data_IF_138449481714
#
_entry.id   IF_138449481714
#
_cell.length_a   1.000
_cell.length_b   1.000
_cell.length_c   1.000
_cell.angle_alpha   90.00
_cell.angle_beta   90.00
_cell.angle_gamma   90.00
#
_symmetry.space_group_name_H-M   'P 1'
#
loop_
_entity.id
_entity.type
_entity.pdbx_description
1 polymer ?
#
# COMPACT_ATOMS: atom_id res chain seq x y z
N UNK A 1 11.62 2.88 1.68
CA UNK A 1 10.97 1.81 2.72
C UNK A 1 10.91 2.99 3.72
N UNK A 2 9.96 2.48 4.96
CA UNK A 2 9.63 3.21 5.95
C UNK A 2 9.28 2.11 7.11
N UNK A 3 9.78 2.64 8.44
CA UNK A 3 9.37 1.93 9.38
C UNK A 3 8.56 1.72 10.26
N UNK A 4 7.11 1.17 10.45
CA UNK A 4 6.09 1.35 10.91
C UNK A 4 6.31 1.97 12.70
N UNK A 5 5.37 2.84 12.73
CA UNK A 5 5.41 3.13 14.70
C UNK A 5 5.03 1.59 15.12
N UNK A 6 5.97 1.62 16.53
CA UNK A 6 5.55 0.61 17.51
C UNK A 6 6.24 -0.93 16.76
N UNK A 7 7.14 -0.80 15.81
CA UNK A 7 7.50 -2.41 14.90
C UNK A 7 8.62 -2.60 16.00
N UNK A 8 9.22 -2.12 16.82
CA UNK A 8 9.95 -2.38 18.19
C UNK A 8 9.33 -2.89 19.68
N UNK A 9 7.64 -2.31 19.79
CA UNK A 9 7.35 -2.33 20.60
C UNK A 9 7.24 -3.75 21.91
N UNK A 10 6.96 -4.85 21.69
CA UNK A 10 6.90 -5.97 21.66
C UNK A 10 8.65 -6.87 21.54
N UNK A 11 9.42 -6.16 21.50
CA UNK A 11 10.78 -6.86 21.54
C UNK A 11 11.89 -6.34 22.09
N UNK A 12 12.19 -6.41 23.26
CA UNK A 12 13.52 -6.31 23.82
C UNK A 12 15.11 -6.61 22.95
N UNK A 13 15.00 -5.47 22.35
CA UNK A 13 16.27 -5.33 21.26
C UNK A 13 18.05 -4.88 22.07
N UNK A 14 18.34 -5.79 22.02
CA UNK A 14 19.81 -5.62 22.71
C UNK A 14 20.31 -5.21 21.87
N UNK A 15 20.92 -5.18 20.78
CA UNK A 15 21.49 -4.27 19.37
C UNK A 15 20.72 -4.19 18.05
N UNK A 16 20.83 -2.99 17.53
CA UNK A 16 20.14 -2.87 16.32
C UNK A 16 21.38 -2.23 15.44
N UNK A 17 21.49 -3.34 14.04
CA UNK A 17 22.28 -2.65 13.05
C UNK A 17 21.20 -2.47 12.22
N UNK A 18 21.19 -0.84 11.68
CA UNK A 18 20.75 -0.79 10.24
C UNK A 18 21.25 0.41 9.43
N UNK A 19 21.68 -0.14 8.68
CA UNK A 19 22.60 0.86 7.31
C UNK A 19 21.44 0.70 5.96
N UNK A 20 21.02 1.79 6.03
CA UNK A 20 20.45 2.46 4.26
C UNK A 20 20.05 3.34 4.32
N UNK A 21 20.31 3.94 3.27
CA UNK A 21 20.10 5.27 2.42
C UNK A 21 18.59 5.36 1.47
N UNK A 22 17.73 4.45 2.05
CA UNK A 22 16.34 4.16 1.34
C UNK A 22 15.38 4.74 1.90
N UNK A 23 15.11 5.51 3.48
CA UNK A 23 14.21 5.85 4.29
C UNK A 23 13.11 6.81 3.91
N UNK A 24 11.85 6.65 3.96
CA UNK A 24 11.15 7.76 3.65
C UNK A 24 11.00 8.49 4.90
N UNK A 25 11.69 9.67 4.93
CA UNK A 25 11.35 10.31 5.77
C UNK A 25 10.29 11.40 6.11
N UNK A 26 9.00 10.85 6.13
CA UNK A 26 7.83 11.23 6.18
C UNK A 26 7.38 11.26 7.71
N UNK A 27 5.71 11.97 7.85
CA UNK A 27 5.48 12.13 9.80
C UNK A 27 5.26 10.63 9.67
N UNK A 28 5.37 9.13 9.36
CA UNK A 28 5.04 8.11 9.79
C UNK A 28 6.79 8.14 10.24
N UNK A 29 7.71 8.04 10.18
CA UNK A 29 8.97 7.95 10.36
C UNK A 29 9.12 8.78 11.90
N UNK A 30 8.64 9.80 12.03
CA UNK A 30 9.07 10.67 12.53
C UNK A 30 9.12 10.44 14.20
N UNK A 31 8.67 9.38 15.06
CA UNK A 31 8.46 8.55 15.93
C UNK A 31 10.39 7.84 16.13
N UNK A 32 11.05 7.52 15.09
CA UNK A 32 11.97 6.64 14.52
C UNK A 32 13.35 7.42 15.22
N UNK A 33 13.63 8.39 14.53
CA UNK A 33 14.55 9.18 15.24
C UNK A 33 15.05 9.41 16.88
N UNK A 34 13.69 9.76 17.74
CA UNK A 34 14.32 9.93 18.91
C UNK A 34 14.15 8.68 19.71
N UNK A 35 13.33 7.73 19.01
CA UNK A 35 13.61 6.15 19.66
C UNK A 35 14.96 5.22 19.55
N UNK A 36 15.83 5.73 18.55
CA UNK A 36 16.98 5.61 18.33
C UNK A 36 18.29 6.29 19.33
N UNK A 37 17.98 7.55 19.88
CA UNK A 37 18.38 8.17 20.92
C UNK A 37 18.40 7.16 22.32
N UNK A 38 16.81 7.32 22.49
CA UNK A 38 16.25 6.82 23.59
C UNK A 38 16.51 5.46 23.72
N UNK A 39 16.46 4.62 22.78
CA UNK A 39 17.30 3.41 23.04
C UNK A 39 18.72 2.73 23.03
N UNK A 40 19.31 4.14 22.75
CA UNK A 40 21.36 4.31 22.47
C UNK A 40 21.97 3.21 21.27
N UNK A 41 21.01 3.65 20.75
CA UNK A 41 21.54 3.00 18.84
C UNK A 41 21.71 4.25 18.25
N UNK A 42 21.72 5.36 18.48
CA UNK A 42 22.29 6.16 17.82
C UNK A 42 23.42 5.77 16.96
N UNK A 43 24.66 5.24 17.75
CA UNK A 43 26.11 4.83 17.08
C UNK A 43 25.94 3.47 16.31
N UNK A 44 24.69 2.47 16.48
CA UNK A 44 25.09 1.16 15.47
C UNK A 44 24.34 1.46 14.02
N UNK A 45 23.53 2.55 14.03
CA UNK A 45 23.12 2.88 12.44
C UNK A 45 23.72 3.45 12.19
N UNK A 46 23.73 3.28 10.75
CA UNK A 46 23.97 4.23 9.44
C UNK A 46 22.71 4.63 8.56
N UNK A 47 21.74 5.29 9.14
CA UNK A 47 20.42 5.47 8.21
C UNK A 47 20.28 6.68 7.98
N UNK A 48 19.89 7.34 6.17
CA UNK A 48 19.89 8.32 5.64
C UNK A 48 18.29 8.74 5.29
N UNK A 49 17.93 9.82 4.91
CA UNK A 49 16.13 10.16 4.41
C UNK A 49 16.91 9.54 2.71
N UNK A 50 16.23 9.15 2.01
CA UNK A 50 15.99 9.19 0.45
C UNK A 50 15.38 10.17 0.29
N UNK A 51 13.59 10.25 0.63
CA UNK A 51 13.04 11.50 0.45
C UNK A 51 12.26 11.87 1.69
N UNK A 52 11.76 12.94 1.72
CA UNK A 52 11.26 13.73 0.65
C UNK A 52 12.90 14.14 -0.03
N UNK A 53 13.08 14.89 -1.16
CA UNK A 53 13.78 15.27 -2.01
C UNK A 53 14.81 15.99 -1.22
N UNK A 54 14.24 16.52 -0.36
CA UNK A 54 14.90 18.14 0.26
C UNK A 54 15.85 17.72 1.40
N UNK A 55 15.16 16.31 2.14
CA UNK A 55 16.19 15.47 2.70
C UNK A 55 16.90 14.55 2.17
N UNK A 56 17.13 14.11 0.83
CA UNK A 56 18.01 13.30 0.08
C UNK A 56 18.93 13.34 0.46
N UNK A 57 20.10 12.11 1.11
CA UNK A 57 21.01 12.36 1.55
C UNK A 57 21.45 12.58 3.62
N UNK A 58 20.57 13.12 3.63
CA UNK A 58 20.32 13.87 5.24
C UNK A 58 20.28 12.65 6.32
N UNK A 59 21.43 12.40 7.09
CA UNK A 59 21.13 11.57 8.08
C UNK A 59 20.03 11.60 8.77
N UNK A 60 19.35 10.63 8.94
CA UNK A 60 17.97 10.52 10.07
C UNK A 60 18.08 11.33 11.24
N UNK A 61 19.15 10.94 12.32
CA UNK A 61 19.03 11.96 13.11
C UNK A 61 19.39 13.14 13.47
N UNK A 62 19.79 13.92 12.25
CA UNK A 62 20.00 14.99 11.91
C UNK A 62 18.93 15.76 11.57
N UNK A 63 17.84 15.09 11.56
CA UNK A 63 16.56 16.05 10.55
C UNK A 63 15.89 16.63 11.77
N UNK A 64 14.63 17.78 11.60
CA UNK A 64 14.40 18.43 12.47
C UNK A 64 12.84 17.18 12.77
N UNK A 65 11.86 17.41 13.90
CA UNK A 65 10.76 16.68 14.22
C UNK A 65 9.84 17.64 12.82
N UNK A 66 9.73 19.10 13.20
CA UNK A 66 9.23 19.30 12.03
C UNK A 66 9.33 19.07 10.22
N UNK A 67 10.35 18.76 10.14
CA UNK A 67 10.32 18.17 8.78
C UNK A 67 9.75 17.28 7.98
N UNK A 68 10.02 16.21 8.90
CA UNK A 68 8.69 15.05 8.59
C UNK A 68 7.44 15.71 8.62
N UNK A 69 7.05 15.86 8.02
CA UNK A 69 5.86 16.09 7.12
C UNK A 69 4.75 15.10 5.89
N UNK A 70 3.63 15.30 5.81
CA UNK A 70 3.07 13.99 5.27
C UNK A 70 2.65 14.28 3.86
N UNK A 71 2.65 15.59 3.64
CA UNK A 71 1.64 16.17 2.53
C UNK A 71 2.50 15.81 0.89
N UNK A 72 3.79 14.96 0.68
CA UNK A 72 3.54 14.00 -0.13
C UNK A 72 3.45 12.56 0.28
N UNK A 73 2.80 11.54 -0.33
CA UNK A 73 2.93 10.54 0.07
C UNK A 73 3.07 9.45 -1.76
N UNK A 74 5.07 9.11 -1.76
CA UNK A 74 5.55 8.73 -2.68
C UNK A 74 4.63 7.05 -2.84
N UNK A 75 4.70 6.44 -1.60
CA UNK A 75 4.04 5.34 -1.30
C UNK A 75 2.47 5.00 -2.34
N UNK A 76 2.14 4.19 -2.28
CA UNK A 76 0.58 4.24 -3.24
C UNK A 76 -0.05 4.05 -2.27
N UNK A 77 -1.53 4.89 -1.99
CA UNK A 77 -2.12 4.97 -0.88
C UNK A 77 -3.71 4.75 -1.43
N UNK A 78 -4.27 3.51 -1.29
CA UNK A 78 -5.44 2.96 -1.45
C UNK A 78 -6.96 4.30 -1.10
N UNK A 79 -7.43 4.48 -1.96
CA UNK A 79 -8.55 5.06 -1.83
C UNK A 79 -9.51 4.83 -2.07
N UNK A 80 -10.04 3.91 -2.77
CA UNK A 80 -10.96 3.06 -2.96
C UNK A 80 -10.67 1.49 -2.73
N UNK A 81 -11.87 1.29 -2.41
CA UNK A 81 -11.29 -0.38 -1.60
C UNK A 81 -12.35 -1.10 -2.50
N UNK A 82 -12.37 -2.63 -2.88
CA UNK A 82 -13.38 -3.62 -3.47
C UNK A 82 -14.98 -3.52 -2.50
N UNK A 83 -15.89 -3.52 -2.87
CA UNK A 83 -17.36 -3.42 -2.24
C UNK A 83 -17.07 -5.50 -2.36
N UNK A 84 -17.91 -6.07 -1.36
CA UNK A 84 -18.66 -7.02 -0.75
C UNK A 84 -19.82 -7.46 -1.16
N UNK A 85 -19.54 -7.96 -2.35
CA UNK A 85 -20.66 -8.61 -3.25
C UNK A 85 -21.40 -10.14 -3.56
N UNK A 86 -22.73 -10.10 -3.38
CA UNK A 86 -23.77 -11.45 -3.44
C UNK A 86 -23.69 -11.38 -5.19
N UNK A 87 -23.28 -11.97 -5.57
CA UNK A 87 -23.82 -12.54 -7.10
C UNK A 87 -24.54 -13.65 -7.26
N UNK A 88 -25.50 -14.06 -8.37
CA UNK A 88 -26.23 -14.95 -8.56
C UNK A 88 -24.59 -15.96 -10.32
N UNK A 89 -25.15 -16.62 -9.76
CA UNK A 89 -24.50 -17.78 -11.34
C UNK A 89 -24.56 -17.76 -12.10
N UNK A 90 -23.87 -17.02 -12.96
CA UNK A 90 -23.73 -16.77 -14.41
C UNK A 90 -23.61 -15.22 -14.49
N UNK A 91 -23.58 -14.34 -13.22
CA UNK A 91 -23.71 -12.79 -13.71
C UNK A 91 -22.24 -12.69 -13.99
N UNK A 92 -21.67 -11.36 -14.16
CA UNK A 92 -20.72 -10.89 -14.07
C UNK A 92 -20.81 -9.76 -13.34
N UNK A 93 -19.50 -10.03 -12.49
CA UNK A 93 -19.09 -8.80 -11.46
C UNK A 93 -17.61 -8.39 -11.83
N UNK A 94 -18.13 -7.26 -11.14
CA UNK A 94 -16.89 -6.20 -11.65
C UNK A 94 -16.21 -5.51 -9.93
N UNK A 95 -14.80 -5.64 -9.24
CA UNK A 95 -14.44 -5.25 -8.43
C UNK A 95 -13.23 -4.38 -8.68
N UNK A 96 -13.54 -3.08 -8.10
CA UNK A 96 -12.96 -1.71 -8.11
C UNK A 96 -11.70 -1.56 -7.12
N UNK A 97 -10.81 -1.07 -7.40
CA UNK A 97 -9.98 -0.41 -6.44
C UNK A 97 -9.09 0.56 -7.48
N UNK A 98 -8.79 1.53 -6.41
CA UNK A 98 -7.87 2.95 -6.50
C UNK A 98 -6.83 3.32 -6.03
N UNK A 99 -5.68 3.34 -5.98
CA UNK A 99 -4.76 4.26 -5.20
C UNK A 99 -3.83 5.80 -6.33
N UNK A 100 -3.73 6.25 -4.80
CA UNK A 100 -2.91 7.88 -5.42
C UNK A 100 -1.83 7.30 -4.74
N UNK A 101 -0.90 8.28 -5.51
CA UNK A 101 0.67 8.40 -5.04
C UNK A 101 1.19 9.54 -5.96
N UNK A 102 2.38 10.62 -4.92
CA UNK A 102 2.57 11.66 -5.13
C UNK A 102 3.92 11.31 -6.44
N UNK A 103 4.11 10.33 -6.19
CA UNK A 103 5.37 9.99 -7.36
C UNK A 103 4.99 9.67 -8.70
N UNK A 104 5.46 10.04 -9.17
CA UNK A 104 5.83 9.86 -11.05
C UNK A 104 6.17 8.10 -11.26
N UNK A 105 6.90 7.54 -10.38
CA UNK A 105 7.14 6.32 -10.54
C UNK A 105 5.37 5.09 -10.90
N UNK A 106 5.95 4.20 -12.05
CA UNK A 106 5.19 3.19 -12.48
C UNK A 106 4.52 3.04 -11.27
N UNK A 107 3.07 2.22 -11.28
CA UNK A 107 2.54 1.65 -10.18
C UNK A 107 1.83 0.36 -11.26
N UNK A 108 2.26 -0.76 -10.21
CA UNK A 108 1.87 -1.82 -10.99
C UNK A 108 0.74 -2.68 -10.18
N UNK A 109 -0.22 -3.38 -10.19
CA UNK A 109 -1.61 -3.37 -10.02
C UNK A 109 -1.61 -5.17 -10.13
N UNK A 110 -2.09 -5.74 -8.94
CA UNK A 110 -2.13 -7.35 -8.79
C UNK A 110 -3.56 -7.70 -7.97
N UNK A 111 -4.45 -8.40 -8.44
CA UNK A 111 -5.46 -8.81 -7.84
C UNK A 111 -5.04 -10.33 -7.04
N UNK A 112 -5.73 -10.17 -5.52
CA UNK A 112 -5.48 -11.63 -4.93
C UNK A 112 -7.00 -12.34 -4.73
N UNK A 113 -6.96 -14.12 -4.77
CA UNK A 113 -8.27 -14.22 -3.83
C UNK A 113 -7.82 -15.42 -3.23
N UNK A 114 -8.39 -15.36 -1.91
CA UNK A 114 -7.64 -16.36 -1.02
C UNK A 114 -6.60 -16.18 -0.35
N UNK A 115 -5.58 -14.90 -0.71
CA UNK A 115 -4.25 -14.99 -0.43
C UNK A 115 -3.65 -15.30 -1.19
N UNK A 116 -4.04 -15.63 -2.78
CA UNK A 116 -3.01 -16.32 -3.32
C UNK A 116 -3.39 -15.01 -4.54
N UNK A 117 -2.11 -14.84 -5.43
CA UNK A 117 -2.44 -13.83 -6.82
C UNK A 117 -3.09 -14.65 -7.97
N UNK A 118 -3.42 -13.78 -8.61
CA UNK A 118 -4.25 -13.97 -9.98
C UNK A 118 -3.48 -13.67 -10.87
N UNK A 119 -2.77 -14.26 -11.49
CA UNK A 119 -2.00 -13.94 -12.85
C UNK A 119 -3.05 -14.31 -14.13
N UNK A 120 -3.61 -14.90 -14.40
CA UNK A 120 -4.79 -14.85 -15.16
C UNK A 120 -5.85 -14.09 -15.56
N UNK A 121 -6.20 -13.24 -14.48
CA UNK A 121 -6.93 -12.41 -14.38
C UNK A 121 -7.30 -11.57 -15.67
N UNK A 122 -8.65 -11.55 -15.68
CA UNK A 122 -9.35 -10.03 -16.30
C UNK A 122 -9.29 -8.86 -16.19
N UNK A 123 -8.28 -8.30 -15.77
CA UNK A 123 -7.88 -6.88 -15.34
C UNK A 123 -7.70 -5.81 -16.26
N UNK A 124 -8.57 -4.55 -15.88
CA UNK A 124 -7.88 -3.47 -16.85
C UNK A 124 -7.59 -2.28 -16.06
N UNK A 125 -6.71 -1.64 -16.30
CA UNK A 125 -5.90 -0.50 -15.23
C UNK A 125 -6.02 0.81 -15.80
N UNK A 126 -6.38 1.64 -14.99
CA UNK A 126 -6.35 3.49 -15.75
C UNK A 126 -5.60 4.31 -14.98
N UNK A 127 -4.74 5.11 -15.51
CA UNK A 127 -3.99 6.04 -14.45
C UNK A 127 -4.41 7.27 -14.92
N UNK A 128 -5.28 8.21 -13.76
CA UNK A 128 -4.90 9.68 -13.99
C UNK A 128 -4.27 10.61 -13.79
N UNK A 129 -4.13 11.67 -14.38
CA UNK A 129 -2.94 12.45 -13.51
C UNK A 129 -3.63 13.94 -13.14
N UNK A 130 -3.55 14.05 -12.16
CA UNK A 130 -4.07 15.66 -11.64
C UNK A 130 -2.58 16.30 -11.36
N UNK A 131 -2.90 17.91 -12.06
CA UNK A 131 -2.08 18.81 -12.05
C UNK A 131 -2.46 20.10 -11.10
N UNK A 132 -3.15 19.77 -10.50
CA UNK A 132 -4.02 20.95 -9.23
C UNK A 132 -2.78 21.29 -8.11
N UNK A 133 -1.90 21.52 -7.57
CA UNK A 133 -1.07 21.87 -6.81
C UNK A 133 -0.12 20.59 -6.09
N UNK A 134 -0.55 19.40 -6.01
CA UNK A 134 0.49 19.10 -5.95
C UNK A 134 0.48 17.46 -7.32
N UNK A 135 1.41 17.05 -7.65
CA UNK A 135 1.54 16.21 -9.10
C UNK A 135 1.25 14.98 -8.50
N UNK A 136 0.03 14.79 -8.62
CA UNK A 136 -1.09 12.82 -8.28
C UNK A 136 -1.32 12.19 -9.23
N UNK A 137 -0.63 10.94 -9.38
CA UNK A 137 -0.82 9.91 -9.99
C UNK A 137 -2.32 9.10 -9.51
N UNK A 138 -3.28 8.50 -9.73
CA UNK A 138 -4.22 7.87 -9.55
C UNK A 138 -4.06 6.50 -10.39
N UNK A 139 -4.14 5.86 -9.93
CA UNK A 139 -4.35 4.40 -10.86
C UNK A 139 -5.67 3.70 -10.09
N UNK A 140 -6.93 3.28 -11.28
CA UNK A 140 -7.85 2.53 -11.11
C UNK A 140 -7.83 1.45 -11.53
N UNK A 141 -7.56 0.04 -10.78
CA UNK A 141 -7.76 -1.89 -11.19
C UNK A 141 -9.06 -2.03 -11.08
N UNK A 142 -9.47 -2.77 -12.16
CA UNK A 142 -10.70 -3.28 -12.66
C UNK A 142 -10.58 -5.02 -12.52
N UNK A 143 -10.93 -5.79 -11.91
CA UNK A 143 -10.76 -6.93 -12.11
C UNK A 143 -12.48 -7.75 -12.44
N UNK A 144 -12.55 -7.72 -13.79
CA UNK A 144 -13.80 -8.54 -14.34
C UNK A 144 -13.90 -10.16 -14.06
N UNK A 145 -14.73 -10.65 -13.17
CA UNK A 145 -15.19 -11.88 -13.02
C UNK A 145 -16.32 -12.45 -13.90
N UNK A 146 -16.63 -13.22 -15.10
CA UNK A 146 -17.39 -13.13 -16.42
C UNK A 146 -18.43 -14.51 -15.84
N UNK A 147 -19.17 -14.73 -15.74
CA UNK A 147 -20.22 -16.09 -15.87
C UNK A 147 -19.74 -16.83 -14.39
N UNK A 148 -19.94 -15.61 -13.19
CA UNK A 148 -19.46 -16.18 -12.29
C UNK A 148 -19.75 -17.89 -11.58
N UNK A 149 -19.28 -18.26 -10.80
CA UNK A 149 -19.24 -20.11 -10.51
C UNK A 149 -19.13 -20.02 -8.94
N UNK A 150 -19.80 -20.92 -8.28
CA UNK A 150 -19.23 -21.26 -6.99
C UNK A 150 -17.44 -21.18 -6.59
N UNK A 151 -16.99 -21.78 -7.67
CA UNK A 151 -15.17 -21.46 -7.06
C UNK A 151 -14.92 -20.29 -7.22
N UNK A 152 -15.78 -19.39 -7.81
CA UNK A 152 -14.88 -17.77 -7.60
C UNK A 152 -15.33 -17.34 -6.21
N UNK A 153 -15.85 -17.93 -5.75
CA UNK A 153 -16.32 -17.77 -4.20
C UNK A 153 -14.98 -17.80 -3.63
N UNK A 154 -14.83 -16.26 -2.80
CA UNK A 154 -13.45 -16.48 -2.11
C UNK A 154 -13.53 -14.87 -1.47
N UNK A 155 -12.45 -14.55 -1.03
CA UNK A 155 -12.05 -12.85 -0.03
C UNK A 155 -10.81 -12.29 -1.45
N UNK A 156 -11.51 -11.09 -2.13
CA UNK A 156 -10.13 -10.64 -2.87
C UNK A 156 -10.09 -9.65 -2.53
N UNK A 157 -8.72 -9.24 -2.83
CA UNK A 157 -8.10 -7.87 -2.37
C UNK A 157 -7.04 -7.35 -3.54
N UNK A 158 -6.94 -6.05 -3.64
CA UNK A 158 -6.18 -5.52 -4.52
C UNK A 158 -4.73 -5.37 -4.21
N UNK A 159 -3.84 -5.46 -4.72
CA UNK A 159 -2.73 -5.02 -4.45
C UNK A 159 -1.69 -3.73 -5.41
N UNK A 160 -1.26 -2.74 -4.97
CA UNK A 160 -0.94 -1.59 -6.04
C UNK A 160 0.81 -1.34 -5.10
N UNK A 161 1.76 -1.55 -6.09
CA UNK A 161 3.04 -1.51 -5.52
C UNK A 161 3.70 -0.33 -6.53
N UNK A 162 4.89 0.46 -6.10
CA UNK A 162 5.69 0.87 -6.67
C UNK A 162 7.16 0.91 -6.05
N UNK A 163 8.18 1.39 -6.40
CA UNK A 163 9.08 0.83 -5.65
C UNK A 163 9.36 1.60 -4.32
N UNK A 164 8.76 2.43 -3.82
CA UNK A 164 8.13 3.07 -2.63
C UNK A 164 7.65 1.79 -1.91
N UNK A 165 7.21 1.00 -2.48
CA UNK A 165 6.41 0.15 -1.53
C UNK A 165 4.98 -0.56 -2.07
N UNK A 166 4.23 -1.43 -2.15
CA UNK A 166 3.20 -2.07 -1.56
C UNK A 166 1.90 -1.39 -0.80
N UNK A 167 1.34 -1.22 -1.12
CA UNK A 167 -0.57 -1.36 -0.15
C UNK A 167 -1.36 -2.16 -0.83
N UNK A 168 -2.50 -2.33 0.32
CA UNK A 168 -3.15 -3.37 -0.08
C UNK A 168 -4.67 -2.97 0.22
N UNK A 169 -5.84 -3.30 -0.46
CA UNK A 169 -6.94 -2.71 0.21
C UNK A 169 -7.49 -3.43 1.06
N UNK A 170 -8.63 -3.26 1.56
CA UNK A 170 -9.62 -3.99 2.20
C UNK A 170 -10.21 -5.24 1.45
N UNK A 171 -10.18 -6.53 2.02
CA UNK A 171 -10.69 -7.33 1.48
C UNK A 171 -12.16 -7.57 1.09
N UNK A 172 -12.54 -7.85 0.28
CA UNK A 172 -14.17 -7.61 -0.40
C UNK A 172 -14.36 -9.65 -0.58
N UNK A 173 -15.48 -9.59 0.43
CA UNK A 173 -15.66 -11.59 0.52
C UNK A 173 -17.11 -11.39 -1.25
N UNK A 174 -16.79 -11.77 -1.74
CA UNK A 174 -17.68 -12.64 -2.81
C UNK A 174 -18.05 -13.63 -2.27
N UNK A 175 -20.27 -13.51 -2.78
CA UNK A 175 -20.65 -14.70 -2.17
C UNK A 175 -21.56 -15.15 -3.72
N UNK A 176 -21.55 -16.53 -4.06
CA UNK A 176 -21.73 -16.73 -5.36
C UNK A 176 -23.45 -17.90 -4.78
N UNK A 177 -24.50 -17.00 -5.32
CA UNK A 177 -25.84 -17.55 -5.00
C UNK A 177 -26.81 -18.40 -6.13
N UNK A 178 -27.48 -19.11 -6.19
CA UNK A 178 -28.39 -20.13 -6.88
C UNK A 178 -30.16 -19.14 -7.06
N UNK A 179 -30.60 -18.76 -7.94
CA UNK A 179 -31.99 -18.23 -7.82
C UNK A 179 -32.60 -19.72 -7.74
N UNK A 180 -33.36 -19.96 -6.42
CA UNK A 180 -34.29 -20.91 -6.05
C UNK A 180 -35.62 -20.62 -6.89
N UNK A 181 -36.38 -21.84 -7.50
CA UNK A 181 -37.40 -21.37 -8.14
C UNK A 181 -38.78 -22.13 -6.53
N UNK A 182 -39.19 -21.02 -6.47
CA UNK A 182 -40.17 -21.47 -5.47
C UNK A 182 -41.00 -22.24 -6.05
N UNK A 183 -41.39 -23.66 -5.70
CA UNK A 183 -42.37 -24.35 -6.11
C UNK A 183 -43.76 -24.18 -5.13
#
# INVERSE_FOLDING_TARGET
MSVQENAFAHVKLQELNLNTSSLLCDCQLKWFPQWLIDSGFQHSVNVSCAHPDWLSGRSLLSVDAGDFICDNFPKPQIKLHPETTVALKGMNVTLICSAGSSSDSPMYTAWRKDSEILYDAKVETFARYYKNGLELIEYTTVLNLFNVNFTDEGKYQCVITNHFGSNYSSKAKLTVNVMQSCM
#
